data_IF_280768177309
#
_entry.id   IF_280768177309
#
_cell.length_a   1.000
_cell.length_b   1.000
_cell.length_c   1.000
_cell.angle_alpha   90.00
_cell.angle_beta   90.00
_cell.angle_gamma   90.00
#
_symmetry.space_group_name_H-M   'P 1'
#
loop_
_entity.id
_entity.type
_entity.pdbx_description
1 polymer ?
#
# COMPACT_ATOMS: atom_id res chain seq x y z
N UNK A 1 -75.98 39.04 -18.99
CA UNK A 1 -75.81 38.30 -18.29
C UNK A 1 -74.38 37.62 -18.52
N UNK A 2 -73.93 38.42 -17.64
CA UNK A 2 -71.84 37.99 -17.43
C UNK A 2 -71.25 37.00 -16.57
N UNK A 3 -70.73 35.74 -17.35
CA UNK A 3 -70.18 35.26 -16.26
C UNK A 3 -68.81 35.83 -15.95
N UNK A 4 -68.49 35.59 -14.53
CA UNK A 4 -66.92 36.12 -14.90
C UNK A 4 -65.70 34.86 -14.21
N UNK A 5 -65.12 34.45 -15.17
CA UNK A 5 -63.92 33.75 -15.02
C UNK A 5 -62.85 33.93 -14.40
N UNK A 6 -63.02 33.45 -13.10
CA UNK A 6 -61.43 33.56 -12.10
C UNK A 6 -60.75 32.41 -12.47
N UNK A 7 -59.47 33.01 -13.31
CA UNK A 7 -58.06 32.27 -13.20
C UNK A 7 -57.68 31.86 -11.64
N UNK A 8 -57.30 30.61 -11.63
CA UNK A 8 -56.49 30.14 -10.44
C UNK A 8 -55.48 30.05 -10.67
N UNK A 9 -54.21 30.79 -10.54
CA UNK A 9 -53.06 31.00 -10.86
C UNK A 9 -52.20 30.12 -9.59
N UNK A 10 -51.77 28.30 -10.21
CA UNK A 10 -51.45 27.87 -9.41
C UNK A 10 -49.74 28.48 -9.88
N UNK A 11 -49.14 28.80 -8.37
CA UNK A 11 -47.19 28.89 -7.73
C UNK A 11 -47.28 27.50 -7.55
N UNK A 12 -46.29 27.24 -8.47
CA UNK A 12 -45.73 25.82 -8.54
C UNK A 12 -44.36 26.31 -7.70
N UNK A 13 -44.38 26.07 -6.35
CA UNK A 13 -43.22 25.92 -5.53
C UNK A 13 -41.90 24.93 -6.79
N UNK A 14 -41.10 25.36 -7.08
CA UNK A 14 -39.78 24.05 -7.33
C UNK A 14 -38.98 23.89 -6.39
N UNK A 15 -39.40 22.65 -5.53
CA UNK A 15 -38.43 22.58 -4.48
C UNK A 15 -37.15 21.98 -4.98
N UNK A 16 -35.95 22.76 -5.24
CA UNK A 16 -34.91 22.51 -5.61
C UNK A 16 -34.52 22.15 -4.45
N UNK A 17 -34.04 20.91 -4.44
CA UNK A 17 -33.88 19.34 -3.77
C UNK A 17 -32.06 20.10 -4.12
N UNK A 18 -31.27 20.35 -3.19
CA UNK A 18 -30.12 20.21 -2.88
C UNK A 18 -29.85 18.84 -3.14
N UNK A 19 -29.16 18.35 -4.22
CA UNK A 19 -28.28 16.70 -4.55
C UNK A 19 -27.34 17.16 -3.52
N UNK A 20 -27.06 16.38 -2.64
CA UNK A 20 -25.55 16.87 -1.80
C UNK A 20 -24.96 15.99 -2.93
N UNK A 21 -23.51 16.18 -2.92
CA UNK A 21 -22.38 15.37 -3.66
C UNK A 21 -22.45 13.61 -3.75
N UNK A 22 -22.61 13.24 -4.20
CA UNK A 22 -22.75 11.64 -4.27
C UNK A 22 -21.47 11.12 -4.03
N UNK A 23 -20.42 12.13 -3.49
CA UNK A 23 -19.06 11.31 -2.74
C UNK A 23 -18.74 12.14 -1.71
N UNK A 24 -19.47 12.69 -0.70
CA UNK A 24 -19.01 12.97 0.23
C UNK A 24 -19.77 12.01 1.45
N UNK A 25 -18.89 11.93 2.31
CA UNK A 25 -18.92 11.72 3.80
C UNK A 25 -20.06 12.45 4.56
N UNK A 26 -20.91 12.03 4.92
CA UNK A 26 -22.34 12.77 5.57
C UNK A 26 -21.82 12.76 7.18
N UNK A 27 -21.35 13.57 8.35
CA UNK A 27 -21.19 13.49 9.44
C UNK A 27 -23.03 14.24 9.92
N UNK A 28 -23.25 13.46 11.23
CA UNK A 28 -24.49 13.70 12.11
C UNK A 28 -24.26 13.27 13.06
N UNK A 29 -24.44 13.94 14.09
CA UNK A 29 -23.91 13.92 15.62
C UNK A 29 -24.27 14.59 16.32
N UNK A 30 -24.28 14.14 17.88
CA UNK A 30 -24.14 14.81 19.03
C UNK A 30 -22.83 14.88 19.62
N UNK A 31 -21.94 15.87 20.30
CA UNK A 31 -20.71 15.59 21.39
C UNK A 31 -21.73 16.32 22.79
N UNK A 32 -21.14 14.97 23.88
CA UNK A 32 -22.19 15.34 24.77
C UNK A 32 -20.70 16.24 25.45
N UNK A 33 -21.21 17.56 25.87
CA UNK A 33 -19.74 18.56 27.08
C UNK A 33 -20.74 18.67 28.20
N UNK A 34 -19.84 19.22 29.12
CA UNK A 34 -20.05 20.32 30.08
C UNK A 34 -20.81 21.57 29.95
N UNK A 35 -19.93 21.78 28.67
CA UNK A 35 -19.98 23.28 28.16
C UNK A 35 -20.82 23.49 26.61
N UNK A 36 -21.40 23.80 26.49
CA UNK A 36 -23.02 23.78 25.12
C UNK A 36 -21.92 23.95 23.71
N UNK A 37 -20.79 24.78 23.73
CA UNK A 37 -20.02 24.58 22.43
C UNK A 37 -18.55 23.94 22.25
N UNK A 38 -18.55 23.67 21.00
CA UNK A 38 -16.77 22.76 21.37
C UNK A 38 -16.66 23.07 19.72
N UNK A 39 -15.31 22.92 19.36
CA UNK A 39 -14.52 22.94 18.44
C UNK A 39 -14.21 21.68 18.07
N UNK A 40 -14.58 21.15 16.69
CA UNK A 40 -14.16 19.39 16.25
C UNK A 40 -13.70 19.49 15.10
N UNK A 41 -12.22 18.77 15.19
CA UNK A 41 -11.45 18.73 14.33
C UNK A 41 -11.70 17.42 13.58
N UNK A 42 -11.78 17.29 12.16
CA UNK A 42 -11.94 15.88 11.80
C UNK A 42 -10.65 15.37 10.78
N UNK A 43 -9.98 14.73 11.69
CA UNK A 43 -8.53 14.21 10.79
C UNK A 43 -8.55 13.03 10.38
N UNK A 44 -8.07 12.97 8.84
CA UNK A 44 -7.66 12.18 8.35
C UNK A 44 -5.86 11.38 8.38
N UNK A 45 -5.76 10.10 8.61
CA UNK A 45 -4.85 9.51 8.63
C UNK A 45 -4.54 9.40 6.92
N UNK A 46 -3.67 9.92 6.11
CA UNK A 46 -2.94 10.25 5.16
C UNK A 46 -1.25 9.57 4.91
N UNK A 47 -1.12 8.53 4.61
CA UNK A 47 0.16 7.92 4.01
C UNK A 47 1.33 7.63 5.74
N UNK A 48 0.36 7.22 6.78
CA UNK A 48 0.54 7.93 8.05
C UNK A 48 1.13 8.50 8.58
N UNK A 49 0.47 10.12 7.96
CA UNK A 49 0.46 10.98 8.55
C UNK A 49 -0.79 12.11 8.80
N UNK A 50 -1.48 12.16 10.43
CA UNK A 50 -2.77 12.81 10.53
C UNK A 50 -2.54 14.24 10.04
N UNK A 51 -3.76 14.55 9.56
CA UNK A 51 -3.63 15.86 8.62
C UNK A 51 -5.60 16.27 9.18
N UNK A 52 -5.86 17.19 9.89
CA UNK A 52 -6.85 18.04 9.72
C UNK A 52 -7.28 18.68 8.69
N UNK A 53 -8.64 17.67 8.21
CA UNK A 53 -9.12 17.53 6.97
C UNK A 53 -10.16 18.84 6.39
N UNK A 54 -10.85 18.61 8.14
CA UNK A 54 -11.89 20.08 8.61
C UNK A 54 -11.94 20.25 9.70
N UNK A 55 -12.83 21.19 10.00
CA UNK A 55 -12.92 21.93 11.70
C UNK A 55 -14.62 22.50 11.48
N UNK A 56 -15.20 22.03 12.51
CA UNK A 56 -16.38 22.12 13.08
C UNK A 56 -16.90 22.97 13.92
N UNK A 57 -17.64 24.30 13.93
CA UNK A 57 -17.76 24.83 14.82
C UNK A 57 -19.36 24.19 15.08
N UNK A 58 -19.28 23.23 17.04
CA UNK A 58 -20.67 22.58 17.89
C UNK A 58 -21.03 23.61 18.22
N UNK A 59 -22.44 23.91 18.00
CA UNK A 59 -23.59 24.32 19.05
C UNK A 59 -24.34 23.83 19.82
N UNK A 60 -24.90 24.10 20.83
CA UNK A 60 -26.19 22.83 21.25
C UNK A 60 -25.95 21.79 21.23
N UNK A 61 -24.62 21.00 20.93
CA UNK A 61 -24.29 19.83 21.17
C UNK A 61 -24.00 19.11 19.49
N UNK A 62 -25.15 19.25 18.99
CA UNK A 62 -25.68 18.88 17.57
C UNK A 62 -24.47 18.76 16.44
N UNK A 63 -24.08 18.36 15.90
CA UNK A 63 -23.68 18.84 14.56
C UNK A 63 -24.08 18.00 13.35
N UNK A 64 -23.93 18.71 11.85
CA UNK A 64 -24.18 18.06 11.14
C UNK A 64 -22.82 18.70 9.34
N UNK A 65 -22.27 17.67 9.44
CA UNK A 65 -20.71 18.13 8.60
C UNK A 65 -20.91 17.21 6.93
N UNK A 66 -20.85 17.58 6.12
CA UNK A 66 -20.58 17.14 4.39
C UNK A 66 -19.15 17.30 4.34
N UNK A 67 -18.29 16.15 4.74
CA UNK A 67 -16.50 16.55 3.92
C UNK A 67 -16.48 15.40 2.65
N UNK A 68 -16.01 16.07 1.62
CA UNK A 68 -15.40 15.33 0.25
C UNK A 68 -14.27 14.21 0.72
N UNK A 69 -14.51 12.71 0.40
CA UNK A 69 -13.37 12.10 1.02
C UNK A 69 -13.29 11.42 -0.27
N UNK A 70 -12.49 10.70 -1.23
CA UNK A 70 -11.80 10.21 -2.16
C UNK A 70 -12.25 8.89 -2.23
N UNK A 71 -11.81 7.93 -1.21
CA UNK A 71 -12.17 6.85 -0.18
C UNK A 71 -12.55 6.50 1.20
N UNK A 72 -12.83 4.88 0.95
CA UNK A 72 -13.17 4.80 2.78
C UNK A 72 -11.77 4.61 3.30
N UNK A 73 -12.14 5.01 4.53
CA UNK A 73 -11.16 4.71 5.07
C UNK A 73 -10.13 5.64 6.79
N UNK A 74 -9.86 5.13 8.03
CA UNK A 74 -10.12 5.69 9.51
C UNK A 74 -9.72 7.36 9.20
N UNK A 75 -10.74 7.66 10.16
CA UNK A 75 -10.60 9.23 10.17
C UNK A 75 -11.17 9.41 12.11
N UNK A 76 -10.55 10.45 12.69
CA UNK A 76 -10.95 10.52 13.47
C UNK A 76 -11.37 12.03 13.87
N UNK A 77 -12.24 11.94 14.99
CA UNK A 77 -12.69 13.30 15.64
C UNK A 77 -12.30 13.80 16.69
N UNK A 78 -11.42 14.75 17.04
CA UNK A 78 -10.70 15.22 17.59
C UNK A 78 -11.72 16.65 18.60
N UNK A 79 -11.73 16.63 19.63
CA UNK A 79 -12.14 17.43 20.36
C UNK A 79 -11.22 18.75 20.92
N UNK A 80 -11.02 20.18 20.27
CA UNK A 80 -10.35 21.16 20.73
C UNK A 80 -10.12 21.22 22.10
N UNK A 81 -8.25 21.20 22.51
CA UNK A 81 -7.80 20.66 24.46
C UNK A 81 -8.48 19.52 25.00
N UNK A 82 -8.47 18.62 24.08
CA UNK A 82 -8.48 17.01 23.97
C UNK A 82 -7.43 16.15 23.44
N UNK A 83 -6.12 15.83 23.80
CA UNK A 83 -4.97 15.21 22.91
C UNK A 83 -5.55 13.62 22.73
N UNK A 84 -6.81 12.99 23.34
CA UNK A 84 -7.58 11.89 22.35
C UNK A 84 -8.37 12.61 21.41
N UNK A 85 -8.12 11.27 20.33
CA UNK A 85 -9.15 11.08 19.02
C UNK A 85 -10.48 10.43 19.25
N UNK A 86 -11.36 10.04 18.79
CA UNK A 86 -12.21 8.84 18.67
C UNK A 86 -12.28 8.46 17.15
N UNK A 87 -11.86 7.07 16.82
CA UNK A 87 -11.52 6.95 15.68
C UNK A 87 -12.90 6.63 15.34
N UNK A 88 -13.22 6.40 14.01
CA UNK A 88 -14.78 6.08 13.01
C UNK A 88 -14.29 5.66 11.11
N UNK A 89 -15.05 4.76 10.68
CA UNK A 89 -14.75 4.58 9.23
C UNK A 89 -15.07 5.85 8.42
N UNK A 90 -14.77 6.98 7.62
CA UNK A 90 -15.30 7.27 6.34
C UNK A 90 -15.46 6.77 5.52
N UNK A 91 -16.87 6.76 4.97
CA UNK A 91 -17.47 6.82 4.09
C UNK A 91 -18.33 7.49 3.24
N UNK A 92 -18.42 7.38 1.81
CA UNK A 92 -19.77 8.31 1.30
C UNK A 92 -20.95 7.88 1.77
N UNK A 93 -21.19 7.91 2.55
CA UNK A 93 -22.36 7.90 3.41
C UNK A 93 -22.85 8.69 4.54
N UNK A 94 -24.09 8.18 5.08
CA UNK A 94 -24.20 8.94 5.89
C UNK A 94 -23.52 7.90 7.49
N UNK A 95 -22.55 8.85 8.35
CA UNK A 95 -22.38 8.07 9.57
C UNK A 95 -22.71 9.04 10.49
N UNK A 96 -23.40 8.29 11.35
CA UNK A 96 -24.15 9.23 13.05
C UNK A 96 -23.00 8.90 14.02
N UNK A 97 -22.57 9.92 14.73
CA UNK A 97 -21.79 9.90 15.98
C UNK A 97 -22.37 10.43 17.09
N UNK A 98 -21.98 9.95 18.11
CA UNK A 98 -22.41 9.96 19.55
C UNK A 98 -20.53 10.09 19.98
N UNK A 99 -20.47 11.33 20.54
CA UNK A 99 -19.10 11.75 21.08
C UNK A 99 -19.31 12.31 22.53
N UNK A 100 -18.73 11.07 23.19
CA UNK A 100 -18.99 11.70 25.29
C UNK A 100 -16.96 12.83 25.27
N UNK A 101 -17.14 13.41 25.67
CA UNK A 101 -15.83 14.35 25.85
C UNK A 101 -15.31 13.84 26.72
N UNK A 102 -15.86 13.50 28.08
CA UNK A 102 -14.91 13.48 29.08
C UNK A 102 -15.11 11.13 29.16
N UNK A 103 -14.95 10.45 28.15
CA UNK A 103 -15.48 9.35 28.16
C UNK A 103 -15.34 9.01 26.47
N UNK A 104 -14.11 9.00 25.75
CA UNK A 104 -14.30 8.51 24.55
C UNK A 104 -14.31 7.35 23.83
N UNK A 105 -13.70 6.69 25.07
CA UNK A 105 -14.05 5.04 24.57
C UNK A 105 -15.21 4.59 25.01
N UNK A 106 -16.29 5.31 25.27
CA UNK A 106 -17.99 4.88 25.53
C UNK A 106 -18.78 5.55 23.66
N UNK A 107 -17.69 6.64 22.98
CA UNK A 107 -18.08 6.94 22.14
C UNK A 107 -18.64 6.28 20.81
N UNK A 108 -19.42 6.45 20.04
CA UNK A 108 -20.28 5.45 18.83
C UNK A 108 -19.93 6.37 17.46
N UNK A 109 -19.70 5.24 16.36
CA UNK A 109 -20.18 5.75 14.99
C UNK A 109 -20.82 4.63 14.71
N UNK A 110 -22.33 4.61 14.00
CA UNK A 110 -22.89 3.83 13.58
C UNK A 110 -23.66 4.13 12.41
N UNK A 111 -24.17 3.21 11.84
CA UNK A 111 -25.28 3.54 10.65
C UNK A 111 -24.96 2.91 9.33
N UNK A 112 -23.61 2.38 9.25
CA UNK A 112 -23.19 1.50 8.38
C UNK A 112 -22.31 0.00 8.70
N UNK A 113 -22.30 -0.58 7.85
CA UNK A 113 -21.45 -1.62 7.84
C UNK A 113 -20.23 -1.68 8.53
N UNK A 114 -19.46 -1.15 8.10
CA UNK A 114 -18.15 -0.66 8.62
C UNK A 114 -18.20 0.01 9.62
N UNK A 115 -18.75 0.89 10.20
CA UNK A 115 -18.58 1.41 11.46
C UNK A 115 -19.23 0.50 12.37
N UNK A 116 -20.81 -0.42 12.04
CA UNK A 116 -21.22 -0.90 13.42
C UNK A 116 -20.13 -2.30 13.61
N UNK A 117 -19.51 -2.95 12.38
CA UNK A 117 -18.59 -4.02 12.54
C UNK A 117 -17.56 -3.34 13.08
N UNK A 118 -16.85 -2.51 12.91
CA UNK A 118 -15.36 -1.27 13.63
C UNK A 118 -16.07 -1.13 15.38
N UNK A 119 -17.26 -0.73 15.47
CA UNK A 119 -17.81 -0.99 16.97
C UNK A 119 -17.53 -2.21 17.67
N UNK A 120 -18.09 -3.23 17.04
CA UNK A 120 -18.38 -4.64 17.26
C UNK A 120 -16.60 -4.74 17.89
N UNK A 121 -15.91 -4.85 16.98
CA UNK A 121 -14.41 -5.33 16.54
C UNK A 121 -13.53 -4.29 18.13
N UNK A 122 -13.78 -3.00 18.24
CA UNK A 122 -13.74 -2.35 19.20
C UNK A 122 -13.80 -2.82 20.52
N UNK A 123 -15.21 -2.85 20.93
CA UNK A 123 -15.62 -3.30 22.25
C UNK A 123 -15.26 -5.28 22.40
N UNK A 124 -15.26 -6.08 21.36
CA UNK A 124 -14.59 -7.37 21.88
C UNK A 124 -13.23 -7.59 21.94
N UNK A 125 -12.83 -6.88 21.23
CA UNK A 125 -11.03 -7.14 21.32
C UNK A 125 -10.42 -5.83 22.44
N UNK A 126 -11.09 -5.38 23.23
CA UNK A 126 -10.75 -4.45 24.16
C UNK A 126 -10.29 -5.03 25.35
N UNK A 127 -10.69 -6.23 25.74
CA UNK A 127 -10.39 -7.06 26.90
C UNK A 127 -8.93 -7.69 26.62
N UNK A 128 -8.65 -8.03 25.40
CA UNK A 128 -7.43 -8.35 25.33
C UNK A 128 -6.30 -7.44 24.85
N UNK A 129 -6.37 -6.12 24.61
CA UNK A 129 -5.69 -4.84 24.35
C UNK A 129 -5.71 -4.71 26.00
N UNK A 130 -6.48 -4.67 26.79
CA UNK A 130 -5.83 -4.49 28.22
C UNK A 130 -5.42 -5.63 29.12
N UNK A 131 -5.32 -6.56 28.70
CA UNK A 131 -4.81 -7.46 29.22
C UNK A 131 -3.13 -7.52 28.43
N UNK A 132 -2.83 -7.55 26.98
CA UNK A 132 -1.46 -7.31 26.64
C UNK A 132 -0.63 -5.88 26.96
N UNK A 133 -1.51 -4.93 27.70
CA UNK A 133 -1.27 -3.54 28.10
C UNK A 133 -0.87 -4.02 29.91
N UNK A 134 -1.22 -4.53 30.28
CA UNK A 134 -1.15 -5.26 31.67
C UNK A 134 0.04 -6.20 31.96
N UNK A 135 0.30 -7.30 30.63
CA UNK A 135 1.16 -8.41 31.29
C UNK A 135 2.57 -7.70 30.08
N UNK A 136 2.32 -6.09 29.46
CA UNK A 136 3.52 -5.69 28.82
C UNK A 136 4.01 -5.08 29.86
N UNK A 137 3.05 -4.11 30.95
CA UNK A 137 4.47 -3.51 31.97
C UNK A 137 4.38 -3.93 32.76
N UNK A 138 3.99 -5.36 33.64
CA UNK A 138 4.64 -6.38 34.00
C UNK A 138 5.38 -7.54 34.07
N UNK A 139 6.08 -7.29 32.64
CA UNK A 139 7.24 -7.80 31.77
C UNK A 139 8.63 -7.00 31.94
N UNK A 140 7.63 -5.39 31.62
CA UNK A 140 9.06 -4.43 31.95
C UNK A 140 9.59 -4.42 33.04
N UNK A 141 8.75 -3.98 33.80
CA UNK A 141 9.45 -4.68 35.16
C UNK A 141 10.11 -5.95 35.83
N UNK A 142 9.55 -6.80 35.32
CA UNK A 142 10.46 -8.25 35.36
C UNK A 142 11.75 -8.13 34.83
N UNK A 143 11.67 -7.40 33.66
CA UNK A 143 13.44 -7.39 33.04
C UNK A 143 14.10 -6.07 34.10
N UNK A 144 13.14 -4.97 34.43
CA UNK A 144 14.04 -3.72 35.27
C UNK A 144 14.92 -5.15 36.29
N UNK A 145 13.47 -5.70 37.81
CA UNK A 145 14.11 -5.98 38.25
C UNK A 145 14.97 -7.57 38.52
N UNK A 146 15.33 -7.64 36.56
CA UNK A 146 16.39 -9.05 36.36
C UNK A 146 15.86 -10.10 36.48
N UNK A 147 14.28 -10.38 36.86
CA UNK A 147 13.83 -11.63 37.40
C UNK A 147 13.18 -12.49 35.89
N UNK A 148 14.43 -13.27 35.44
CA UNK A 148 14.59 -14.33 34.27
C UNK A 148 13.60 -14.99 33.64
N UNK A 149 12.94 -15.74 35.22
CA UNK A 149 11.84 -16.22 35.19
C UNK A 149 10.40 -16.47 34.82
N UNK A 150 10.50 -14.91 35.71
CA UNK A 150 8.98 -14.16 35.67
C UNK A 150 8.94 -13.79 34.57
N UNK A 151 9.94 -13.30 33.58
CA UNK A 151 9.85 -12.50 32.75
C UNK A 151 9.67 -13.02 31.53
N UNK A 152 10.01 -14.38 31.52
CA UNK A 152 10.09 -15.51 30.48
C UNK A 152 8.24 -16.26 30.67
N UNK A 153 7.73 -16.31 31.78
CA UNK A 153 6.38 -16.69 32.23
C UNK A 153 5.24 -15.54 31.73
N UNK A 154 5.50 -14.33 31.50
CA UNK A 154 5.14 -13.23 31.26
C UNK A 154 4.64 -12.96 29.93
N UNK A 155 6.27 -13.51 28.97
CA UNK A 155 6.42 -13.52 27.75
C UNK A 155 5.17 -14.63 27.42
N UNK A 156 5.18 -15.78 27.72
CA UNK A 156 4.17 -16.81 27.34
C UNK A 156 2.85 -16.63 27.40
N UNK A 157 2.76 -15.88 28.17
CA UNK A 157 1.11 -15.41 28.38
C UNK A 157 0.91 -13.96 27.70
N UNK A 158 2.01 -13.32 27.23
CA UNK A 158 1.99 -12.34 26.17
C UNK A 158 1.33 -12.68 24.72
N UNK A 159 2.51 -14.08 24.63
CA UNK A 159 2.16 -14.20 23.08
C UNK A 159 0.81 -15.41 22.92
N UNK A 160 0.07 -15.93 24.17
CA UNK A 160 -1.27 -16.48 24.27
C UNK A 160 -1.96 -15.52 24.13
N UNK A 161 -2.38 -14.20 24.71
CA UNK A 161 -2.94 -13.37 24.38
C UNK A 161 -2.81 -12.90 22.78
N UNK A 162 -1.80 -12.46 21.89
CA UNK A 162 -1.55 -12.45 20.60
C UNK A 162 -2.78 -13.89 19.93
N UNK A 163 -2.25 -15.12 20.27
CA UNK A 163 -2.61 -16.04 19.65
C UNK A 163 -4.43 -16.10 19.14
N UNK A 164 -4.58 -15.59 20.75
CA UNK A 164 -6.12 -15.77 20.50
C UNK A 164 -6.80 -14.32 19.85
N UNK A 165 -6.21 -12.99 20.23
CA UNK A 165 -6.18 -12.06 19.30
C UNK A 165 -6.60 -12.67 17.96
N UNK A 166 -5.48 -12.86 17.36
CA UNK A 166 -5.44 -13.79 15.98
C UNK A 166 -6.55 -14.63 15.61
N UNK A 167 -6.98 -15.54 16.16
CA UNK A 167 -7.76 -16.19 15.88
C UNK A 167 -9.34 -15.73 16.12
N UNK A 168 -9.55 -14.44 17.09
CA UNK A 168 -10.60 -13.60 17.20
C UNK A 168 -10.73 -12.92 15.91
N UNK A 169 -9.40 -12.16 15.09
CA UNK A 169 -9.76 -11.73 14.05
C UNK A 169 -9.64 -12.19 12.64
N UNK A 170 -9.35 -13.37 12.66
CA UNK A 170 -9.75 -14.38 11.71
C UNK A 170 -11.11 -14.75 11.16
N UNK A 171 -12.00 -15.17 12.57
CA UNK A 171 -13.21 -15.55 12.18
C UNK A 171 -14.09 -14.23 12.16
N UNK A 172 -13.52 -13.06 12.29
CA UNK A 172 -14.11 -11.90 12.35
C UNK A 172 -13.75 -11.56 11.56
N UNK A 173 -13.00 -11.86 10.53
CA UNK A 173 -12.90 -11.57 8.74
C UNK A 173 -13.67 -12.49 8.02
N UNK A 174 -13.64 -13.64 8.37
CA UNK A 174 -14.80 -14.53 7.91
C UNK A 174 -16.00 -14.42 7.65
N UNK A 175 -16.79 -13.30 9.24
CA UNK A 175 -17.90 -13.69 9.05
C UNK A 175 -18.14 -12.12 8.83
N UNK A 176 -17.31 -11.22 8.22
CA UNK A 176 -17.48 -9.75 8.25
C UNK A 176 -16.93 -9.60 6.51
N UNK A 177 -16.91 -9.75 5.64
CA UNK A 177 -16.46 -9.75 4.45
C UNK A 177 -16.75 -8.44 4.10
N UNK A 178 -17.36 -8.07 3.99
CA UNK A 178 -17.89 -6.69 3.46
C UNK A 178 -17.43 -5.55 4.45
N UNK A 179 -17.03 -5.76 5.60
CA UNK A 179 -16.57 -4.47 6.31
C UNK A 179 -15.54 -4.01 6.02
N UNK A 180 -15.05 -2.66 6.12
CA UNK A 180 -13.84 -1.92 5.86
C UNK A 180 -12.71 -2.23 7.26
N UNK A 181 -13.14 -2.75 8.14
CA UNK A 181 -12.11 -3.51 9.22
C UNK A 181 -11.40 -4.74 8.84
N UNK A 182 -12.25 -5.80 8.01
CA UNK A 182 -11.46 -6.79 7.48
C UNK A 182 -10.25 -6.42 6.55
N UNK A 183 -10.46 -5.90 5.60
CA UNK A 183 -9.30 -5.84 5.13
C UNK A 183 -8.15 -5.06 5.20
N UNK A 184 -7.92 -4.14 6.47
CA UNK A 184 -7.62 -3.65 7.09
C UNK A 184 -6.58 -4.68 8.05
N UNK A 185 -7.43 -6.06 8.97
CA UNK A 185 -6.42 -6.61 9.37
C UNK A 185 -5.68 -7.46 8.55
N UNK A 186 -6.48 -8.15 7.38
CA UNK A 186 -6.22 -9.22 6.25
C UNK A 186 -4.37 -7.89 6.14
N UNK A 187 -4.60 -6.51 5.83
CA UNK A 187 -3.21 -5.96 5.40
C UNK A 187 -2.14 -5.89 6.45
N UNK A 188 -2.62 -5.72 7.86
CA UNK A 188 -1.79 -5.89 8.81
C UNK A 188 -1.06 -7.46 8.82
N UNK A 189 -2.23 -8.66 8.75
CA UNK A 189 -1.63 -9.89 8.74
C UNK A 189 -0.85 -10.10 7.47
N UNK A 190 -0.70 -10.07 6.22
CA UNK A 190 0.51 -9.39 5.50
C UNK A 190 1.40 -9.14 5.63
N UNK A 191 1.24 -7.87 6.18
CA UNK A 191 2.44 -6.51 6.39
C UNK A 191 3.50 -7.80 7.25
N UNK A 192 2.94 -8.08 8.62
CA UNK A 192 3.82 -8.71 9.66
C UNK A 192 3.64 -10.01 9.43
N UNK A 193 3.67 -10.55 8.37
CA UNK A 193 3.56 -12.51 8.12
C UNK A 193 3.23 -13.38 8.81
N UNK A 194 2.09 -12.70 9.73
CA UNK A 194 1.11 -13.54 10.34
C UNK A 194 0.30 -14.79 9.96
N UNK A 195 -0.20 -14.56 9.39
CA UNK A 195 -0.48 -15.82 7.71
C UNK A 195 0.38 -16.02 6.57
N UNK A 196 0.26 -17.18 6.10
CA UNK A 196 0.92 -17.85 4.56
C UNK A 196 -0.03 -16.84 3.35
N UNK A 197 0.63 -16.51 2.48
CA UNK A 197 0.45 -15.71 1.16
C UNK A 197 -0.44 -16.77 0.44
N UNK A 198 -0.92 -18.21 0.81
CA UNK A 198 -2.04 -18.83 0.56
C UNK A 198 -3.45 -18.41 1.11
N UNK A 199 -3.27 -18.59 2.63
CA UNK A 199 -4.20 -18.40 3.02
C UNK A 199 -4.82 -16.52 3.03
N UNK A 200 -3.61 -15.64 3.08
CA UNK A 200 -4.47 -14.54 2.64
C UNK A 200 -4.85 -14.37 1.32
N UNK A 201 -4.76 -15.23 0.30
CA UNK A 201 -5.32 -15.39 -0.58
C UNK A 201 -6.91 -16.10 -0.53
N UNK A 202 -6.88 -16.77 -0.05
CA UNK A 202 -8.16 -17.29 0.35
C UNK A 202 -9.28 -16.45 0.78
N UNK A 203 -8.51 -15.50 2.07
CA UNK A 203 -9.26 -14.83 2.76
C UNK A 203 -9.64 -13.76 1.90
N UNK A 204 -8.65 -13.20 1.24
CA UNK A 204 -8.98 -12.25 -0.16
C UNK A 204 -9.84 -12.59 -0.86
N UNK A 205 -10.17 -13.47 -1.41
CA UNK A 205 -11.17 -13.79 -2.90
C UNK A 205 -12.60 -14.00 -1.60
N UNK A 206 -12.45 -13.94 -0.28
CA UNK A 206 -13.80 -14.14 -0.01
C UNK A 206 -14.51 -12.62 0.54
N UNK A 207 -13.62 -11.27 0.08
CA UNK A 207 -14.37 -10.27 0.11
C UNK A 207 -15.09 -9.31 -1.06
N UNK A 208 -16.15 -8.86 -0.41
CA UNK A 208 -16.71 -8.04 -1.72
C UNK A 208 -16.18 -7.25 -2.68
N UNK A 209 -16.60 -7.16 -4.06
CA UNK A 209 -15.84 -6.12 -5.43
C UNK A 209 -15.73 -4.58 -4.64
N UNK A 210 -16.65 -4.16 -3.65
CA UNK A 210 -16.17 -3.00 -2.85
C UNK A 210 -15.23 -2.51 -2.11
N UNK A 211 -14.79 -3.96 -1.57
CA UNK A 211 -13.77 -3.95 -0.59
C UNK A 211 -12.52 -3.60 -1.21
N UNK A 212 -12.24 -4.92 -2.02
CA UNK A 212 -11.38 -4.94 -2.89
C UNK A 212 -11.30 -4.34 -4.24
N UNK A 213 -12.08 -2.92 -4.15
CA UNK A 213 -11.80 -1.68 -5.40
C UNK A 213 -10.85 -0.36 -4.15
N UNK A 214 -10.42 -0.99 -2.63
CA UNK A 214 -10.32 0.41 -2.15
C UNK A 214 -8.55 0.60 -1.97
N UNK A 215 -7.99 1.53 -1.85
CA UNK A 215 -6.44 1.38 -1.90
C UNK A 215 -5.81 0.15 -0.79
N UNK A 216 -6.39 0.21 0.31
CA UNK A 216 -6.01 -1.34 0.96
C UNK A 216 -6.13 -2.58 0.12
N UNK A 217 -7.28 -3.01 -0.67
CA UNK A 217 -7.78 -4.01 -1.20
C UNK A 217 -6.84 -4.35 -2.71
N UNK A 218 -6.56 -3.03 -3.00
CA UNK A 218 -5.38 -3.10 -4.20
C UNK A 218 -4.06 -3.28 -3.94
N UNK A 219 -3.46 -2.68 -2.56
CA UNK A 219 -2.53 -3.31 -2.17
C UNK A 219 -2.18 -4.09 -1.73
N UNK A 220 -3.33 -5.13 -1.10
CA UNK A 220 -3.00 -6.58 -0.92
C UNK A 220 -2.62 -7.59 -2.40
N UNK A 221 -4.09 -6.99 -3.36
CA UNK A 221 -4.40 -8.21 -4.25
C UNK A 221 -2.81 -7.83 -5.21
N UNK A 222 -1.88 -6.82 -5.23
CA UNK A 222 -0.63 -6.38 -6.08
C UNK A 222 0.27 -7.30 -5.38
N UNK A 223 -0.13 -7.73 -4.21
CA UNK A 223 0.91 -8.76 -3.29
C UNK A 223 0.76 -10.09 -3.12
N UNK A 224 -0.76 -10.28 -3.06
CA UNK A 224 -1.08 -11.94 -3.28
C UNK A 224 -0.97 -12.48 -4.90
N UNK A 225 -0.89 -12.01 -5.90
CA UNK A 225 -0.85 -12.12 -7.64
C UNK A 225 0.71 -12.16 -6.96
N UNK A 226 0.89 -13.68 -7.41
CA UNK A 226 2.67 -13.50 -7.58
C UNK A 226 2.96 -13.08 -9.15
N UNK A 227 3.63 -11.93 -9.16
CA UNK A 227 4.15 -11.31 -10.51
C UNK A 227 4.42 -12.51 -10.82
N UNK A 228 4.16 -12.70 -12.08
CA UNK A 228 4.12 -13.94 -12.90
C UNK A 228 5.75 -13.45 -13.13
N UNK A 229 6.68 -14.56 -13.31
CA UNK A 229 8.09 -14.73 -13.64
C UNK A 229 7.85 -13.99 -15.38
N UNK A 230 8.72 -13.18 -15.33
CA UNK A 230 8.51 -12.48 -16.81
C UNK A 230 9.21 -13.93 -17.93
N UNK A 231 8.04 -14.02 -18.95
CA UNK A 231 8.45 -14.99 -19.95
C UNK A 231 9.02 -14.76 -21.04
N UNK A 232 9.37 -15.39 -22.00
CA UNK A 232 9.17 -15.15 -22.91
C UNK A 232 7.94 -15.16 -24.36
N UNK A 233 7.81 -14.03 -25.09
CA UNK A 233 6.52 -13.77 -25.21
C UNK A 233 5.69 -12.67 -24.61
N UNK A 234 5.83 -12.35 -23.38
CA UNK A 234 5.30 -11.56 -22.49
C UNK A 234 5.85 -9.91 -22.61
N UNK A 235 4.95 -9.33 -22.27
CA UNK A 235 6.20 -7.72 -22.25
C UNK A 235 6.77 -7.50 -21.20
N UNK A 236 8.00 -6.73 -21.07
CA UNK A 236 8.68 -7.27 -19.72
C UNK A 236 8.70 -6.00 -18.87
N UNK A 237 8.16 -6.41 -17.55
CA UNK A 237 7.84 -5.48 -16.73
C UNK A 237 8.49 -3.77 -16.42
N UNK A 238 7.78 -2.86 -16.87
CA UNK A 238 8.22 -1.37 -16.91
C UNK A 238 8.99 -1.33 -15.39
N UNK A 239 10.11 -0.60 -15.43
CA UNK A 239 10.67 0.00 -14.28
C UNK A 239 10.83 1.26 -14.52
N UNK A 240 11.74 2.07 -13.56
CA UNK A 240 12.45 3.30 -12.92
C UNK A 240 13.48 3.15 -12.04
N UNK A 241 14.36 4.05 -12.49
CA UNK A 241 15.89 3.87 -10.94
C UNK A 241 16.40 4.72 -10.85
N UNK A 242 17.06 5.06 -9.97
CA UNK A 242 17.89 6.01 -10.21
C UNK A 242 19.29 5.70 -10.79
N UNK A 243 20.13 6.28 -11.64
CA UNK A 243 21.56 6.26 -12.56
C UNK A 243 22.19 6.99 -11.39
N UNK A 244 23.34 6.50 -11.94
CA UNK A 244 24.97 6.63 -11.53
C UNK A 244 24.79 8.54 -10.89
N UNK A 245 24.38 9.30 -11.59
CA UNK A 245 23.86 10.99 -11.43
C UNK A 245 22.68 10.97 -10.45
N UNK A 246 22.04 9.84 -9.84
CA UNK A 246 21.03 9.62 -9.74
C UNK A 246 19.55 10.64 -10.05
N UNK A 247 19.51 10.21 -11.11
CA UNK A 247 18.95 10.97 -11.98
C UNK A 247 17.66 9.83 -12.13
N UNK A 248 16.69 9.85 -12.29
CA UNK A 248 15.55 8.60 -12.61
C UNK A 248 15.74 8.24 -14.19
N UNK A 249 15.90 6.96 -14.26
CA UNK A 249 16.03 6.13 -15.86
C UNK A 249 14.66 5.16 -15.78
N UNK A 250 13.71 5.60 -16.94
CA UNK A 250 13.05 4.30 -17.25
C UNK A 250 12.98 3.14 -18.23
N UNK A 251 12.90 2.14 -18.51
CA UNK A 251 13.08 1.41 -19.31
C UNK A 251 12.65 1.97 -20.53
N UNK A 252 11.17 2.20 -20.74
CA UNK A 252 10.57 2.38 -22.13
C UNK A 252 11.31 3.64 -22.80
N UNK A 253 12.21 4.57 -22.27
CA UNK A 253 12.63 5.93 -22.84
C UNK A 253 13.65 5.04 -23.50
N UNK A 254 14.59 4.19 -22.97
CA UNK A 254 15.91 3.01 -23.56
C UNK A 254 15.53 1.98 -24.19
N UNK A 255 14.43 1.40 -24.87
CA UNK A 255 14.40 0.52 -25.75
C UNK A 255 14.89 0.70 -27.02
N UNK A 256 15.32 0.16 -27.84
CA UNK A 256 16.19 0.20 -29.16
C UNK A 256 15.82 -0.91 -30.25
N UNK A 257 16.36 -1.15 -30.73
CA UNK A 257 15.45 -2.54 -31.92
C UNK A 257 15.82 -4.09 -31.01
N UNK A 258 16.77 -4.15 -30.39
CA UNK A 258 16.93 -4.69 -29.35
C UNK A 258 17.42 -4.11 -28.16
N UNK A 259 16.96 -4.82 -26.78
CA UNK A 259 17.56 -4.11 -25.75
C UNK A 259 17.61 -5.42 -24.29
N UNK A 260 19.13 -5.50 -23.87
CA UNK A 260 19.14 -6.59 -23.40
C UNK A 260 19.08 -5.63 -21.59
N UNK A 261 18.43 -6.10 -20.80
CA UNK A 261 18.00 -5.47 -19.25
C UNK A 261 18.91 -6.64 -18.26
N UNK A 262 20.09 -6.28 -18.14
CA UNK A 262 21.11 -7.17 -17.20
C UNK A 262 20.95 -7.08 -15.97
N UNK A 263 20.86 -7.94 -15.10
CA UNK A 263 21.09 -8.21 -13.58
C UNK A 263 22.49 -8.43 -13.23
N UNK A 264 23.28 -7.38 -12.80
CA UNK A 264 24.89 -7.75 -12.02
C UNK A 264 24.88 -7.33 -10.52
N UNK A 265 26.09 -7.21 -10.16
CA UNK A 265 26.89 -6.21 -9.25
C UNK A 265 28.36 -6.21 -9.44
N UNK A 266 28.58 -5.15 -8.62
CA UNK A 266 30.14 -5.58 -8.58
C UNK A 266 31.02 -6.60 -7.68
N UNK A 267 30.45 -6.75 -6.62
CA UNK A 267 30.60 -7.98 -6.04
C UNK A 267 30.26 -9.32 -6.70
N UNK A 268 29.51 -9.21 -7.69
CA UNK A 268 29.36 -10.34 -8.34
C UNK A 268 30.70 -10.76 -9.78
N UNK A 269 31.46 -11.88 -9.02
CA UNK A 269 33.06 -12.33 -9.73
C UNK A 269 32.03 -13.14 -11.14
N UNK A 270 31.09 -14.09 -11.38
CA UNK A 270 31.03 -14.31 -12.42
C UNK A 270 30.39 -12.81 -13.38
N UNK A 271 29.75 -12.09 -12.97
CA UNK A 271 29.15 -10.91 -13.90
C UNK A 271 30.30 -9.99 -14.39
N UNK A 272 31.58 -9.98 -13.09
CA UNK A 272 32.58 -9.16 -14.11
C UNK A 272 33.64 -10.03 -14.90
N UNK A 273 33.22 -11.47 -15.16
CA UNK A 273 33.92 -12.05 -16.32
C UNK A 273 33.22 -11.78 -17.69
N UNK A 274 32.32 -11.98 -17.51
CA UNK A 274 31.21 -11.72 -18.41
C UNK A 274 31.10 -10.51 -18.84
N UNK A 275 31.39 -9.31 -18.70
CA UNK A 275 31.50 -7.63 -18.75
C UNK A 275 32.31 -7.90 -19.79
N UNK A 276 33.52 -8.39 -20.18
CA UNK A 276 34.10 -8.08 -21.59
C UNK A 276 33.82 -8.27 -22.78
N UNK A 277 32.92 -9.67 -22.82
CA UNK A 277 31.83 -9.79 -23.43
C UNK A 277 30.90 -8.90 -24.22
N UNK A 278 29.86 -8.37 -22.80
CA UNK A 278 28.89 -7.43 -23.58
C UNK A 278 29.40 -6.15 -24.17
N UNK A 279 30.46 -5.73 -23.87
CA UNK A 279 31.27 -4.21 -24.07
C UNK A 279 31.29 -4.34 -25.60
N UNK A 280 32.55 -5.74 -25.95
CA UNK A 280 32.26 -6.52 -27.65
C UNK A 280 31.37 -6.22 -27.99
N UNK A 281 30.29 -6.81 -27.73
CA UNK A 281 28.54 -6.87 -27.99
C UNK A 281 28.01 -5.93 -28.25
N UNK A 282 27.86 -4.60 -27.35
CA UNK A 282 27.45 -3.64 -27.31
C UNK A 282 28.63 -2.67 -28.26
N UNK A 283 29.36 -2.52 -28.62
CA UNK A 283 30.28 -1.64 -29.49
C UNK A 283 30.52 -2.37 -30.99
N UNK A 284 30.05 -3.07 -30.92
CA UNK A 284 29.60 -3.76 -31.98
C UNK A 284 28.40 -4.19 -32.87
N UNK A 285 27.30 -3.95 -32.21
CA UNK A 285 25.61 -3.37 -32.17
C UNK A 285 25.10 -2.51 -32.09
N UNK A 286 25.85 -1.18 -31.21
CA UNK A 286 25.04 -0.05 -30.74
C UNK A 286 24.20 0.73 -32.04
N UNK A 287 25.60 0.87 -32.49
CA UNK A 287 25.00 1.68 -34.41
C UNK A 287 23.72 0.85 -35.48
N UNK A 288 23.64 -0.11 -34.91
CA UNK A 288 22.30 -1.29 -35.49
C UNK A 288 21.21 -1.55 -34.34
N UNK A 289 21.27 -0.34 -33.56
CA UNK A 289 20.37 -0.86 -32.37
C UNK A 289 19.85 -1.29 -31.38
N UNK A 290 21.32 -2.09 -30.68
CA UNK A 290 21.10 -2.55 -29.55
C UNK A 290 21.36 -1.71 -28.19
N UNK A 291 20.71 -1.52 -27.39
CA UNK A 291 20.46 -0.74 -26.22
C UNK A 291 21.01 -1.91 -25.30
N UNK A 292 21.36 -1.48 -24.31
CA UNK A 292 21.59 -2.15 -22.90
C UNK A 292 21.34 -1.04 -22.03
N UNK A 293 20.13 -2.10 -20.57
CA UNK A 293 20.29 -1.11 -19.25
C UNK A 293 20.45 -2.13 -18.31
N UNK A 294 21.11 -2.09 -17.62
CA UNK A 294 22.26 -2.69 -16.42
C UNK A 294 21.55 -2.49 -15.01
N UNK A 295 21.07 -3.54 -14.50
CA UNK A 295 20.60 -3.40 -12.94
C UNK A 295 21.39 -3.76 -12.38
N UNK A 296 21.91 -2.70 -11.18
CA UNK A 296 22.72 -3.24 -9.96
C UNK A 296 21.89 -3.47 -8.88
N UNK A 297 22.71 -4.99 -7.95
CA UNK A 297 22.13 -5.43 -6.78
C UNK A 297 23.28 -4.48 -5.92
N UNK A 298 24.16 -3.39 -6.10
CA UNK A 298 24.84 -3.06 -4.92
C UNK A 298 24.23 -2.88 -4.32
N UNK A 299 24.90 -2.47 -2.63
CA UNK A 299 25.05 -1.46 -1.79
C UNK A 299 25.30 -0.39 -1.17
N UNK A 300 26.48 0.08 -2.18
CA UNK A 300 27.21 0.98 -1.83
C UNK A 300 27.60 1.41 -3.41
N UNK A 301 26.89 3.26 -3.81
CA UNK A 301 27.20 3.58 -4.43
C UNK A 301 28.67 3.91 -5.27
N UNK A 302 29.54 3.84 -4.71
CA UNK A 302 31.15 4.10 -4.49
C UNK A 302 31.33 2.40 -5.59
N UNK A 303 31.22 1.81 -5.30
CA UNK A 303 32.10 0.00 -5.52
C UNK A 303 30.78 0.22 -6.73
N UNK A 304 29.72 0.23 -7.08
CA UNK A 304 29.01 0.07 -8.10
C UNK A 304 29.32 0.86 -9.22
N UNK A 305 29.81 2.64 -9.34
CA UNK A 305 30.14 3.09 -10.47
C UNK A 305 31.59 2.79 -10.43
N UNK A 306 32.64 2.73 -9.55
CA UNK A 306 33.66 2.03 -9.47
C UNK A 306 34.16 0.73 -10.71
N UNK A 307 32.84 -0.12 -10.45
CA UNK A 307 32.83 -1.25 -10.95
C UNK A 307 32.29 -0.81 -12.53
N UNK A 308 31.46 0.06 -12.89
CA UNK A 308 31.03 0.54 -14.08
C UNK A 308 32.42 0.61 -14.55
N UNK A 309 33.35 1.74 -14.19
CA UNK A 309 34.48 2.51 -14.91
C UNK A 309 35.50 1.44 -15.14
N UNK A 310 35.96 0.67 -14.25
CA UNK A 310 36.65 -0.76 -14.10
C UNK A 310 36.49 -1.58 -15.49
N UNK A 311 35.18 -1.64 -15.87
CA UNK A 311 34.79 -3.09 -16.87
C UNK A 311 34.35 -2.45 -17.80
N UNK A 312 34.61 -1.01 -17.71
CA UNK A 312 34.17 0.23 -19.43
C UNK A 312 32.49 -0.15 -20.02
N UNK A 313 31.91 -0.08 -18.64
CA UNK A 313 30.60 -0.17 -19.10
C UNK A 313 29.94 1.02 -19.47
N UNK A 314 29.82 1.43 -20.59
CA UNK A 314 29.12 2.80 -21.55
C UNK A 314 27.95 2.88 -21.88
N UNK A 315 26.85 2.01 -21.41
CA UNK A 315 25.47 2.16 -21.72
C UNK A 315 24.89 2.25 -20.12
N UNK A 316 23.72 2.30 -20.71
CA UNK A 316 22.68 2.94 -18.97
C UNK A 316 22.69 2.18 -17.68
N UNK A 317 22.98 2.19 -16.62
CA UNK A 317 22.56 2.13 -15.46
C UNK A 317 21.28 2.21 -14.45
N UNK A 318 20.79 1.39 -14.07
CA UNK A 318 20.14 1.80 -12.46
C UNK A 318 20.54 0.84 -11.81
N UNK A 319 20.27 1.52 -9.81
CA UNK A 319 20.05 0.83 -9.06
C UNK A 319 19.51 1.44 -7.53
N UNK A 320 18.48 1.25 -7.09
CA UNK A 320 18.23 1.22 -5.59
C UNK A 320 19.23 1.41 -4.74
N UNK A 321 20.22 0.54 -4.81
CA UNK A 321 21.15 0.11 -3.78
C UNK A 321 20.70 -0.65 -2.63
N UNK A 322 20.10 -1.31 -2.26
CA UNK A 322 19.01 -2.37 -1.94
C UNK A 322 19.46 -3.69 -2.08
N UNK A 323 20.40 -4.11 -2.90
CA UNK A 323 20.92 -5.49 -2.77
C UNK A 323 19.92 -6.63 -3.01
N UNK A 324 19.61 -7.68 -2.49
CA UNK A 324 18.31 -8.74 -2.96
C UNK A 324 17.39 -7.69 -2.46
N UNK A 325 17.06 -6.70 -2.14
CA UNK A 325 15.79 -6.30 -1.94
C UNK A 325 15.05 -5.23 -2.46
N UNK A 326 15.86 -4.97 -3.97
CA UNK A 326 15.91 -4.46 -4.87
C UNK A 326 14.56 -4.59 -5.30
N UNK A 327 13.59 -3.56 -5.95
CA UNK A 327 11.94 -3.34 -6.43
C UNK A 327 12.33 -3.66 -7.98
N UNK A 328 13.23 -3.70 -8.22
CA UNK A 328 13.02 -4.12 -10.14
C UNK A 328 13.75 -5.61 -9.94
N UNK A 329 14.68 -5.83 -9.28
CA UNK A 329 15.23 -7.33 -8.90
C UNK A 329 14.31 -8.36 -8.62
N UNK A 330 13.17 -7.71 -7.67
CA UNK A 330 12.02 -8.67 -7.12
C UNK A 330 11.15 -8.73 -8.19
N UNK A 331 10.85 -7.68 -9.40
CA UNK A 331 9.80 -6.96 -10.09
C UNK A 331 10.03 -8.59 -10.88
N UNK A 332 11.52 -8.55 -11.71
CA UNK A 332 11.75 -9.58 -12.34
C UNK A 332 11.78 -11.19 -11.95
N UNK A 333 11.78 -11.04 -10.51
CA UNK A 333 11.82 -12.25 -9.87
C UNK A 333 13.22 -13.04 -9.96
N UNK A 334 14.11 -12.05 -10.07
CA UNK A 334 15.90 -12.47 -10.22
C UNK A 334 16.33 -12.89 -8.77
N UNK A 335 16.67 -13.98 -8.75
CA UNK A 335 17.10 -14.41 -7.66
C UNK A 335 18.27 -15.41 -7.53
N UNK A 336 18.87 -15.11 -8.68
CA UNK A 336 20.36 -14.61 -8.87
C UNK A 336 21.19 -14.30 -10.30
N UNK A 337 22.14 -13.53 -9.77
CA UNK A 337 22.86 -13.28 -10.88
C UNK A 337 24.09 -13.43 -11.39
N UNK A 338 24.84 -13.38 -12.93
CA UNK A 338 24.16 -12.84 -13.80
C UNK A 338 22.54 -13.19 -14.19
N UNK A 339 21.78 -12.47 -14.60
CA UNK A 339 20.21 -12.52 -15.25
C UNK A 339 20.35 -11.57 -16.19
N UNK A 340 19.48 -11.97 -17.34
CA UNK A 340 19.86 -11.67 -18.71
C UNK A 340 18.35 -11.34 -19.18
N UNK A 341 17.54 -10.09 -19.95
CA UNK A 341 16.36 -10.66 -20.44
C UNK A 341 16.42 -9.65 -21.78
N UNK A 342 16.21 -10.65 -22.97
CA UNK A 342 16.35 -9.77 -24.28
C UNK A 342 14.99 -9.59 -24.39
N UNK A 343 14.66 -7.77 -25.00
CA UNK A 343 13.82 -7.67 -25.71
C UNK A 343 13.69 -7.16 -27.34
N UNK A 344 12.52 -7.03 -27.41
CA UNK A 344 11.86 -6.73 -29.00
C UNK A 344 12.06 -4.82 -28.65
N UNK A 345 11.96 -4.19 -30.13
CA UNK A 345 11.73 -2.55 -30.09
C UNK A 345 10.17 -2.25 -29.82
N UNK A 346 9.29 -3.61 -29.12
CA UNK A 346 7.89 -3.44 -28.56
C UNK A 346 8.44 -3.48 -26.87
N UNK A 347 9.22 -3.87 -26.39
CA UNK A 347 9.74 -4.19 -25.03
C UNK A 347 8.75 -5.68 -24.66
N UNK A 348 8.68 -6.43 -25.84
CA UNK A 348 8.25 -8.43 -25.38
C UNK A 348 9.82 -8.81 -25.36
N UNK A 349 9.43 -10.02 -24.07
CA UNK A 349 10.64 -10.22 -23.81
C UNK A 349 10.70 -11.67 -25.01
N UNK A 350 12.13 -12.27 -25.74
CA UNK A 350 12.17 -12.53 -26.90
C UNK A 350 13.48 -13.83 -26.15
N UNK A 351 14.11 -13.78 -25.40
CA UNK A 351 14.87 -14.52 -25.11
C UNK A 351 15.08 -14.16 -23.11
N UNK A 352 15.74 -14.91 -22.50
CA UNK A 352 16.20 -15.03 -21.53
C UNK A 352 17.51 -15.96 -20.92
N UNK A 353 18.23 -15.59 -20.24
CA UNK A 353 19.42 -16.10 -19.50
C UNK A 353 20.24 -16.64 -20.80
N UNK A 354 20.20 -15.89 -21.83
CA UNK A 354 21.36 -15.87 -22.21
C UNK A 354 22.94 -15.36 -22.20
N UNK A 355 23.85 -16.07 -22.31
CA UNK A 355 25.17 -15.44 -21.86
C UNK A 355 26.56 -16.19 -22.83
N UNK A 356 27.37 -15.30 -22.97
CA UNK A 356 28.74 -15.60 -23.82
C UNK A 356 28.27 -16.02 -25.27
N UNK A 357 28.74 -17.15 -25.90
CA UNK A 357 28.24 -17.14 -27.10
C UNK A 357 27.21 -17.44 -27.41
N UNK A 358 26.07 -17.49 -26.88
CA UNK A 358 24.78 -17.53 -26.82
C UNK A 358 24.23 -16.79 -27.26
N UNK A 359 24.43 -15.51 -26.37
CA UNK A 359 23.79 -14.33 -26.04
C UNK A 359 24.15 -13.86 -27.80
N UNK A 360 25.76 -13.70 -27.93
CA UNK A 360 26.47 -13.06 -29.00
C UNK A 360 25.65 -13.84 -30.41
N UNK A 361 25.43 -14.49 -30.40
CA UNK A 361 24.66 -15.37 -31.69
C UNK A 361 23.29 -14.89 -31.79
N UNK A 362 22.91 -14.77 -30.67
CA UNK A 362 21.44 -14.46 -30.83
C UNK A 362 21.22 -12.63 -30.86
N UNK A 363 21.94 -11.98 -30.08
CA UNK A 363 21.83 -10.55 -30.90
C UNK A 363 22.82 -10.19 -32.86
N UNK A 364 23.48 -11.14 -33.06
CA UNK A 364 23.88 -11.22 -34.34
C UNK A 364 22.76 -11.60 -35.53
N UNK A 365 22.03 -12.44 -34.84
CA UNK A 365 20.73 -13.06 -36.00
C UNK A 365 19.57 -11.87 -35.84
N UNK A 366 19.73 -11.71 -34.29
CA UNK A 366 18.28 -10.19 -34.40
C UNK A 366 18.54 -9.01 -35.03
N UNK A 367 20.04 -8.85 -34.77
CA UNK A 367 20.33 -7.20 -35.76
C UNK A 367 21.33 -7.42 -37.32
N UNK A 368 21.18 -8.44 -37.49
CA UNK A 368 21.51 -8.89 -39.01
C UNK A 368 22.47 -8.63 -39.23
N UNK A 369 23.68 -9.43 -38.72
CA UNK A 369 25.05 -8.91 -38.65
C UNK A 369 25.96 -10.45 -39.42
N UNK A 370 25.23 -11.39 -39.86
CA UNK A 370 25.51 -12.82 -40.37
C UNK A 370 25.83 -12.31 -41.65
#
# INVERSE_FOLDING_TARGET
MFQKFTGFLGLALLLTACQGSSNALRLRGTVYLNDWNAILHIIADLNNQPKVVDTLFVQSGAFNLDVEITEPGIHFLQIEGNQASFPFIAEKVTVYVELFKDSLGVSKAIGTTSNDDFMRYKDETRVYISSLNGIGNDLQQAMILKDSLLAQDLQEQYQDVRDQIKAYELDFISSSPNSFISILILERFVANKSISMTEAKEIFESFSDRIKATSSGKSIESQLIPAEKPEVGQFAPEFQGPNPEGLSLSLKDKLGKVTIVDFWASWCRPCRVENPSLVRLYQKHQENGLQIVSVSLDKGKSQWVQAIADDGLVWDHVSNLKFWNDTIAKLYRVSAIPATFILDEKGVIIAKDLRGLQLERKIDELLGAL
#
